data_IF_132544247621
#
_entry.id   IF_132544247621
#
_cell.length_a   1.000
_cell.length_b   1.000
_cell.length_c   1.000
_cell.angle_alpha   90.00
_cell.angle_beta   90.00
_cell.angle_gamma   90.00
#
_symmetry.space_group_name_H-M   'P 1'
#
loop_
_entity.id
_entity.type
_entity.pdbx_description
1 polymer ?
#
# COMPACT_ATOMS: atom_id res chain seq x y z
N UNK A 1 -10.40 -9.42 -68.15
CA UNK A 1 -9.99 -11.11 -68.54
C UNK A 1 -10.70 -11.72 -67.56
N UNK A 2 -11.94 -12.60 -67.91
CA UNK A 2 -12.70 -13.19 -66.95
C UNK A 2 -12.27 -14.21 -65.55
N UNK A 3 -12.58 -14.14 -64.71
CA UNK A 3 -12.31 -14.83 -63.87
C UNK A 3 -13.18 -16.54 -63.76
N UNK A 4 -13.94 -16.53 -64.53
CA UNK A 4 -14.76 -17.59 -64.78
C UNK A 4 -14.31 -18.75 -65.73
N UNK A 5 -12.80 -18.63 -66.27
CA UNK A 5 -12.16 -19.53 -67.38
C UNK A 5 -11.63 -21.28 -66.43
N UNK A 6 -11.17 -20.83 -65.03
CA UNK A 6 -10.68 -22.16 -64.56
C UNK A 6 -11.64 -23.32 -63.85
N UNK A 7 -12.53 -22.31 -63.60
CA UNK A 7 -13.72 -23.23 -62.55
C UNK A 7 -14.49 -23.91 -63.55
N UNK A 8 -15.01 -23.28 -64.90
CA UNK A 8 -15.54 -24.27 -65.97
C UNK A 8 -14.39 -25.96 -66.11
N UNK A 9 -12.92 -25.20 -66.06
CA UNK A 9 -11.93 -26.44 -66.62
C UNK A 9 -11.46 -27.46 -65.12
N UNK A 10 -11.79 -27.38 -64.21
CA UNK A 10 -12.43 -27.70 -63.14
C UNK A 10 -13.53 -28.71 -63.15
N UNK A 11 -14.66 -27.98 -63.10
CA UNK A 11 -15.62 -29.00 -63.51
C UNK A 11 -15.68 -29.90 -64.47
N UNK A 12 -14.91 -29.26 -66.06
CA UNK A 12 -15.05 -30.43 -67.40
C UNK A 12 -14.20 -31.34 -67.36
N UNK A 13 -13.00 -31.61 -66.30
CA UNK A 13 -12.27 -32.13 -65.96
C UNK A 13 -13.07 -33.61 -64.83
N UNK A 14 -13.93 -33.30 -64.29
CA UNK A 14 -14.71 -33.97 -63.14
C UNK A 14 -16.07 -34.77 -63.93
N UNK A 15 -16.55 -34.13 -65.49
CA UNK A 15 -17.09 -34.38 -66.22
C UNK A 15 -16.73 -35.35 -66.99
N UNK A 16 -15.33 -35.35 -67.43
CA UNK A 16 -14.74 -36.38 -68.42
C UNK A 16 -13.88 -37.25 -67.40
N UNK A 17 -13.69 -37.27 -66.29
CA UNK A 17 -13.37 -38.55 -65.44
C UNK A 17 -15.08 -39.16 -65.16
N UNK A 18 -15.82 -38.57 -65.05
CA UNK A 18 -17.54 -39.40 -65.06
C UNK A 18 -17.24 -40.21 -66.02
N UNK A 19 -17.46 -39.60 -67.08
CA UNK A 19 -17.80 -40.19 -68.32
C UNK A 19 -16.36 -41.29 -68.60
N UNK A 20 -15.26 -41.18 -68.14
CA UNK A 20 -14.54 -42.34 -68.66
C UNK A 20 -15.03 -43.62 -67.61
N UNK A 21 -15.58 -42.95 -66.66
CA UNK A 21 -16.13 -44.37 -65.39
C UNK A 21 -17.50 -44.74 -66.05
N UNK A 22 -17.76 -43.91 -66.85
CA UNK A 22 -19.35 -44.88 -67.90
C UNK A 22 -18.86 -45.10 -69.25
N UNK A 23 -17.51 -45.02 -69.58
CA UNK A 23 -17.50 -45.55 -71.22
C UNK A 23 -16.61 -46.51 -70.39
N UNK A 24 -16.17 -47.50 -69.07
CA UNK A 24 -15.12 -48.42 -68.94
C UNK A 24 -15.90 -49.53 -69.05
N UNK A 25 -14.97 -50.75 -69.50
CA UNK A 25 -15.57 -51.98 -69.82
C UNK A 25 -15.96 -52.80 -68.62
N UNK A 26 -17.40 -53.08 -67.88
CA UNK A 26 -18.01 -53.66 -67.25
C UNK A 26 -17.40 -55.26 -67.61
N UNK A 27 -16.90 -55.89 -66.14
CA UNK A 27 -16.16 -57.33 -66.19
C UNK A 27 -18.08 -58.17 -66.25
N UNK A 28 -18.21 -59.35 -66.51
CA UNK A 28 -19.34 -59.89 -66.30
C UNK A 28 -19.89 -60.53 -65.28
N UNK A 29 -18.36 -61.05 -64.70
CA UNK A 29 -18.07 -61.17 -63.11
C UNK A 29 -17.87 -60.39 -61.97
N UNK A 30 -18.72 -59.65 -60.87
CA UNK A 30 -18.43 -58.98 -60.16
C UNK A 30 -18.08 -57.62 -60.32
N UNK A 31 -18.76 -56.14 -60.11
CA UNK A 31 -18.87 -55.47 -60.37
C UNK A 31 -18.13 -54.23 -60.97
N UNK A 32 -16.96 -55.02 -61.17
CA UNK A 32 -15.43 -54.56 -61.30
C UNK A 32 -15.42 -53.64 -62.86
N UNK A 33 -15.21 -52.69 -63.17
CA UNK A 33 -14.79 -52.08 -64.34
C UNK A 33 -13.14 -51.93 -64.56
N UNK A 34 -13.02 -52.38 -66.32
CA UNK A 34 -11.38 -52.52 -66.79
C UNK A 34 -11.73 -51.02 -67.15
N UNK A 35 -10.67 -50.04 -66.72
CA UNK A 35 -10.24 -48.75 -67.39
C UNK A 35 -8.96 -48.71 -67.37
N UNK A 36 -9.03 -47.79 -68.45
CA UNK A 36 -7.37 -47.08 -68.82
C UNK A 36 -6.62 -46.45 -67.90
N UNK A 37 -5.62 -47.08 -67.04
CA UNK A 37 -5.01 -46.86 -65.96
C UNK A 37 -4.08 -45.47 -66.39
N UNK A 38 -3.58 -45.50 -67.52
CA UNK A 38 -2.76 -44.27 -68.11
C UNK A 38 -3.88 -43.10 -68.36
N UNK A 39 -5.07 -43.10 -68.77
CA UNK A 39 -5.93 -42.19 -69.10
C UNK A 39 -6.86 -41.30 -67.88
N UNK A 40 -6.40 -41.89 -66.72
CA UNK A 40 -6.98 -41.97 -65.25
C UNK A 40 -5.77 -41.28 -64.80
N UNK A 41 -4.93 -41.54 -64.64
CA UNK A 41 -3.82 -41.45 -64.13
C UNK A 41 -3.33 -39.75 -64.57
N UNK A 42 -3.63 -39.49 -65.90
CA UNK A 42 -3.75 -38.15 -67.23
C UNK A 42 -4.62 -36.90 -66.27
N UNK A 43 -5.62 -37.48 -66.02
CA UNK A 43 -7.30 -37.12 -65.40
C UNK A 43 -6.94 -36.19 -63.94
N UNK A 44 -6.60 -37.44 -63.68
CA UNK A 44 -6.23 -36.93 -62.05
C UNK A 44 -4.93 -36.06 -61.68
N UNK A 45 -3.73 -36.43 -62.58
CA UNK A 45 -3.04 -35.26 -62.75
C UNK A 45 -3.45 -33.54 -63.11
N UNK A 46 -4.13 -33.37 -64.07
CA UNK A 46 -4.94 -32.82 -64.57
C UNK A 46 -5.85 -32.12 -63.58
N UNK A 47 -6.51 -32.97 -62.87
CA UNK A 47 -7.34 -32.30 -61.71
C UNK A 47 -6.92 -31.76 -60.55
N UNK A 48 -5.46 -32.13 -60.23
CA UNK A 48 -4.57 -32.04 -59.06
C UNK A 48 -4.16 -30.55 -59.59
N UNK A 49 -3.63 -30.09 -60.97
CA UNK A 49 -2.93 -28.90 -61.38
C UNK A 49 -4.54 -28.47 -61.57
N UNK A 50 -5.41 -28.44 -62.16
CA UNK A 50 -6.88 -27.79 -62.28
C UNK A 50 -7.42 -27.18 -60.34
N UNK A 51 -7.45 -27.73 -59.76
CA UNK A 51 -8.01 -26.94 -58.30
C UNK A 51 -7.80 -25.81 -58.08
N UNK A 52 -9.05 -24.70 -57.94
CA UNK A 52 -9.23 -23.94 -58.17
C UNK A 52 -8.35 -22.97 -57.44
N UNK A 53 -7.44 -21.79 -57.99
CA UNK A 53 -6.45 -21.12 -56.87
C UNK A 53 -7.51 -20.60 -56.07
N UNK A 54 -8.75 -20.30 -56.56
CA UNK A 54 -9.83 -19.31 -55.64
C UNK A 54 -9.88 -20.61 -54.03
N UNK A 55 -9.92 -21.54 -54.47
CA UNK A 55 -9.95 -22.83 -53.73
C UNK A 55 -8.71 -23.19 -52.42
N UNK A 56 -7.80 -22.90 -53.06
CA UNK A 56 -6.12 -22.58 -52.15
C UNK A 56 -6.74 -21.58 -51.21
N UNK A 57 -6.67 -20.35 -51.69
CA UNK A 57 -7.29 -18.92 -51.45
C UNK A 57 -8.00 -18.64 -50.04
N UNK A 58 -9.19 -19.75 -50.51
CA UNK A 58 -10.49 -19.40 -49.44
C UNK A 58 -9.45 -20.33 -48.22
N UNK A 59 -8.76 -21.44 -48.07
CA UNK A 59 -8.21 -22.40 -47.16
C UNK A 59 -7.57 -21.17 -46.26
N UNK A 60 -6.10 -20.77 -47.16
CA UNK A 60 -5.86 -19.83 -46.20
C UNK A 60 -6.45 -18.66 -45.93
N UNK A 61 -7.22 -18.27 -46.27
CA UNK A 61 -7.98 -16.63 -45.32
C UNK A 61 -8.58 -17.14 -44.06
N UNK A 62 -9.06 -18.92 -44.37
CA UNK A 62 -9.80 -19.53 -43.38
C UNK A 62 -8.91 -19.40 -41.86
N UNK A 63 -7.14 -20.30 -42.40
CA UNK A 63 -6.68 -20.50 -41.40
C UNK A 63 -5.72 -19.11 -40.75
N UNK A 64 -5.69 -18.16 -41.87
CA UNK A 64 -5.42 -16.74 -41.29
C UNK A 64 -6.41 -16.34 -40.22
N UNK A 65 -7.85 -16.07 -40.90
CA UNK A 65 -8.88 -15.83 -40.23
C UNK A 65 -8.68 -16.91 -38.57
N UNK A 66 -8.48 -18.12 -38.49
CA UNK A 66 -7.89 -18.76 -37.00
C UNK A 66 -7.32 -18.24 -35.96
N UNK A 67 -5.90 -17.59 -36.56
CA UNK A 67 -4.81 -17.43 -36.13
C UNK A 67 -5.16 -15.72 -35.76
N UNK A 68 -6.11 -15.18 -36.38
CA UNK A 68 -6.17 -13.91 -35.60
C UNK A 68 -7.03 -13.79 -34.48
N UNK A 69 -7.86 -15.04 -34.90
CA UNK A 69 -8.71 -15.02 -33.60
C UNK A 69 -8.31 -15.70 -32.17
N UNK A 70 -7.33 -16.56 -32.55
CA UNK A 70 -6.69 -17.44 -31.21
C UNK A 70 -5.56 -15.88 -30.64
N UNK A 71 -4.89 -15.33 -31.70
CA UNK A 71 -4.02 -14.10 -31.42
C UNK A 71 -4.83 -13.13 -30.36
N UNK A 72 -6.10 -12.51 -30.78
CA UNK A 72 -7.00 -11.80 -30.22
C UNK A 72 -7.24 -12.41 -28.82
N UNK A 73 -7.29 -13.85 -28.82
CA UNK A 73 -7.67 -14.82 -27.86
C UNK A 73 -6.59 -14.55 -26.16
N UNK A 74 -5.58 -14.86 -26.93
CA UNK A 74 -4.53 -14.68 -26.70
C UNK A 74 -4.09 -13.40 -25.45
N UNK A 75 -4.51 -12.23 -26.88
CA UNK A 75 -4.07 -10.53 -26.47
C UNK A 75 -4.99 -10.47 -24.91
N UNK A 76 -6.18 -10.91 -25.53
CA UNK A 76 -7.59 -10.08 -24.37
C UNK A 76 -7.40 -11.04 -23.22
N UNK A 77 -6.02 -12.94 -23.01
CA UNK A 77 -6.36 -12.62 -21.48
C UNK A 77 -4.78 -12.30 -20.88
N UNK A 78 -3.95 -11.96 -21.91
CA UNK A 78 -2.89 -11.38 -21.02
C UNK A 78 -3.28 -9.78 -20.62
N UNK A 79 -3.67 -9.28 -21.68
CA UNK A 79 -4.38 -7.92 -20.98
C UNK A 79 -5.27 -8.13 -19.77
N UNK A 80 -6.15 -8.93 -19.58
CA UNK A 80 -7.14 -9.08 -18.48
C UNK A 80 -6.24 -9.76 -17.53
N UNK A 81 -4.99 -10.58 -17.28
CA UNK A 81 -4.49 -10.94 -16.28
C UNK A 81 -3.62 -9.76 -15.74
N UNK A 82 -3.00 -9.19 -16.57
CA UNK A 82 -2.24 -7.74 -16.29
C UNK A 82 -3.18 -6.67 -15.77
N UNK A 83 -4.09 -6.61 -15.87
CA UNK A 83 -5.12 -5.52 -15.37
C UNK A 83 -5.52 -6.20 -13.95
N UNK A 84 -5.77 -7.69 -13.77
CA UNK A 84 -6.25 -7.92 -12.89
C UNK A 84 -4.76 -7.50 -11.71
N UNK A 85 -3.58 -8.28 -11.65
CA UNK A 85 -2.09 -7.76 -11.99
C UNK A 85 -2.15 -6.64 -10.73
N UNK A 86 -2.19 -6.05 -11.94
CA UNK A 86 -2.22 -4.45 -11.50
C UNK A 86 -3.22 -3.85 -10.65
N UNK A 87 -4.53 -4.48 -10.46
CA UNK A 87 -6.00 -3.75 -9.59
C UNK A 87 -5.25 -4.55 -8.41
N UNK A 88 -4.97 -5.93 -8.31
CA UNK A 88 -4.16 -6.30 -7.26
C UNK A 88 -3.32 -5.64 -6.17
N UNK A 89 -2.07 -4.82 -6.93
CA UNK A 89 -1.02 -4.19 -6.33
C UNK A 89 -1.83 -2.87 -6.26
N UNK A 90 -2.78 -2.02 -6.61
CA UNK A 90 -3.23 -1.13 -6.37
C UNK A 90 -4.17 -1.15 -4.97
N UNK A 91 -4.70 -1.89 -4.97
CA UNK A 91 -5.41 -2.29 -3.73
C UNK A 91 -4.53 -2.55 -2.19
N UNK A 92 -3.74 -3.10 -2.55
CA UNK A 92 -2.65 -3.24 -1.87
C UNK A 92 -1.59 -2.26 -1.40
N UNK A 93 -1.50 -0.64 -2.62
CA UNK A 93 -0.69 0.11 -2.13
C UNK A 93 -1.71 0.76 -1.58
N UNK A 94 -2.94 0.96 -1.80
CA UNK A 94 -3.94 1.91 -0.83
C UNK A 94 -3.90 1.14 0.12
N UNK A 95 -4.25 -0.08 0.26
CA UNK A 95 -4.47 -0.60 2.14
C UNK A 95 -3.28 -0.45 2.99
N UNK A 96 -1.82 -0.65 2.16
CA UNK A 96 -0.55 -0.01 2.98
C UNK A 96 -0.59 1.40 3.60
N UNK A 97 -0.88 2.18 2.33
CA UNK A 97 -0.96 3.88 2.19
C UNK A 97 -1.93 4.18 3.80
N UNK A 98 -3.02 3.42 4.07
CA UNK A 98 -4.25 3.44 4.73
C UNK A 98 -3.44 3.36 6.59
N UNK A 99 -3.34 2.01 6.17
CA UNK A 99 -2.92 1.48 7.82
C UNK A 99 -1.51 2.53 7.88
N UNK A 100 -0.94 3.19 7.04
CA UNK A 100 0.40 3.54 7.47
C UNK A 100 0.18 4.99 8.05
N UNK A 101 -1.21 5.46 7.52
CA UNK A 101 -2.04 6.91 8.01
C UNK A 101 -2.39 6.46 9.37
N UNK A 102 -3.31 5.76 9.44
CA UNK A 102 -3.77 5.82 10.29
C UNK A 102 -2.67 5.20 12.15
N UNK A 103 -1.92 4.47 11.66
CA UNK A 103 -0.73 4.50 12.41
C UNK A 103 0.44 5.64 12.55
N UNK A 104 0.19 6.66 11.42
CA UNK A 104 0.92 7.79 11.96
C UNK A 104 -0.05 8.70 12.94
N UNK A 105 -1.53 8.63 12.80
CA UNK A 105 -2.15 9.60 13.21
C UNK A 105 -2.50 9.08 14.71
N UNK A 106 -2.44 7.65 14.82
CA UNK A 106 -2.14 7.55 16.24
C UNK A 106 -0.97 7.65 17.29
N UNK A 107 0.14 7.66 16.44
CA UNK A 107 1.96 7.97 16.98
C UNK A 107 1.54 9.36 17.15
N UNK A 108 0.90 10.49 16.40
CA UNK A 108 0.32 11.57 16.54
C UNK A 108 -0.26 11.78 18.12
N UNK A 109 -1.10 11.31 18.03
CA UNK A 109 -2.06 11.28 19.20
C UNK A 109 -1.57 10.76 20.68
N UNK A 110 -0.33 9.85 20.49
CA UNK A 110 -0.09 9.45 21.63
C UNK A 110 1.08 10.14 22.13
N UNK A 111 1.73 11.01 21.49
CA UNK A 111 2.90 11.80 21.11
C UNK A 111 2.60 12.54 22.18
N UNK A 112 0.70 13.44 21.37
CA UNK A 112 0.85 14.59 22.31
C UNK A 112 -0.07 14.82 23.41
N UNK A 113 -0.54 13.25 23.71
CA UNK A 113 -1.20 12.92 24.92
C UNK A 113 0.33 12.94 25.65
N UNK A 114 1.26 12.17 25.61
CA UNK A 114 2.28 11.86 26.42
C UNK A 114 2.62 13.81 26.32
N UNK A 115 3.39 14.22 25.66
CA UNK A 115 3.43 15.58 25.76
C UNK A 115 3.02 16.50 26.74
N UNK A 116 1.49 16.27 26.64
CA UNK A 116 0.82 16.96 27.86
C UNK A 116 0.87 16.66 29.05
N UNK A 117 0.84 15.72 29.49
CA UNK A 117 1.08 14.62 30.79
C UNK A 117 2.60 15.07 31.46
N UNK A 118 3.70 15.30 30.34
CA UNK A 118 4.99 15.54 30.65
C UNK A 118 4.95 16.91 31.30
N UNK A 119 4.09 17.93 30.36
CA UNK A 119 4.32 19.36 30.87
C UNK A 119 2.91 19.70 32.43
N UNK A 120 2.22 18.56 32.44
CA UNK A 120 1.24 18.36 33.79
C UNK A 120 2.21 18.32 35.00
N UNK A 121 3.14 17.41 34.44
CA UNK A 121 4.14 16.75 35.65
C UNK A 121 4.84 17.50 35.94
N UNK A 122 5.57 18.19 35.01
CA UNK A 122 6.67 19.49 35.50
C UNK A 122 6.34 20.50 36.19
N UNK A 123 4.66 20.81 35.91
CA UNK A 123 4.18 21.93 36.12
C UNK A 123 3.77 21.82 37.66
N UNK A 124 3.44 20.17 37.76
CA UNK A 124 2.87 20.32 39.07
C UNK A 124 4.25 20.37 40.42
N UNK A 125 5.63 19.64 39.44
CA UNK A 125 6.68 19.71 40.52
C UNK A 125 7.00 21.01 40.65
N UNK A 126 7.61 21.75 39.84
CA UNK A 126 7.38 23.16 39.96
C UNK A 126 6.70 23.68 40.77
N UNK A 127 5.24 23.76 41.25
CA UNK A 127 4.70 24.42 41.76
C UNK A 127 4.66 23.96 43.28
N UNK A 128 5.69 22.29 43.05
CA UNK A 128 5.65 21.54 44.55
C UNK A 128 6.98 22.49 44.79
N UNK A 129 7.77 22.72 44.49
CA UNK A 129 8.89 23.29 44.58
C UNK A 129 8.81 24.46 45.56
N UNK A 130 7.94 25.48 44.89
CA UNK A 130 8.02 27.12 44.65
C UNK A 130 6.94 26.88 46.03
N UNK A 131 6.14 26.09 46.47
CA UNK A 131 5.52 26.14 48.02
C UNK A 131 6.21 25.46 48.92
N UNK A 132 7.15 25.07 48.44
CA UNK A 132 8.10 24.24 49.41
C UNK A 132 9.35 25.24 49.91
N UNK A 133 9.65 26.00 48.87
CA UNK A 133 10.71 27.39 49.47
C UNK A 133 9.62 28.54 49.95
N UNK A 134 8.22 28.77 49.68
CA UNK A 134 7.72 29.53 50.29
C UNK A 134 7.80 28.97 51.76
N UNK A 135 7.14 27.78 51.73
CA UNK A 135 7.06 27.46 53.70
C UNK A 135 8.32 27.74 54.20
N UNK A 136 9.51 27.06 53.93
CA UNK A 136 10.94 27.01 53.94
C UNK A 136 11.32 28.72 54.52
N UNK A 137 11.27 29.56 53.96
CA UNK A 137 11.64 30.82 53.66
C UNK A 137 10.63 31.72 54.72
N UNK A 138 9.31 31.26 55.03
CA UNK A 138 8.64 31.65 55.93
C UNK A 138 9.05 31.00 57.30
N UNK A 139 9.21 29.46 57.50
CA UNK A 139 10.17 29.52 58.65
C UNK A 139 11.07 29.75 59.27
N UNK A 140 12.25 30.32 58.24
CA UNK A 140 13.39 31.12 58.88
C UNK A 140 12.89 32.66 59.00
N UNK A 141 12.06 33.29 58.65
CA UNK A 141 11.58 34.60 59.04
C UNK A 141 11.07 34.59 60.55
N UNK A 142 9.91 33.47 60.35
CA UNK A 142 9.68 33.01 61.69
C UNK A 142 10.74 32.68 63.37
N UNK A 143 11.38 31.69 62.78
CA UNK A 143 12.56 31.58 63.29
C UNK A 143 13.69 33.16 63.81
N UNK A 144 14.23 33.80 62.97
CA UNK A 144 14.58 35.38 62.83
C UNK A 144 13.88 35.92 63.66
N UNK A 145 12.29 36.24 63.77
CA UNK A 145 11.93 37.22 64.40
C UNK A 145 11.63 36.53 65.76
N UNK A 146 11.69 35.28 65.96
CA UNK A 146 11.71 34.57 67.39
C UNK A 146 12.55 35.00 68.10
N UNK A 147 13.69 34.76 67.69
CA UNK A 147 15.66 34.98 67.76
C UNK A 147 15.85 36.17 68.60
N UNK A 148 15.15 37.37 67.40
CA UNK A 148 15.32 39.05 67.49
C UNK A 148 14.63 39.39 68.74
N UNK A 149 13.17 38.58 69.30
CA UNK A 149 12.89 38.89 70.18
C UNK A 149 13.23 38.69 71.58
N UNK A 150 13.90 37.04 71.31
CA UNK A 150 14.60 36.59 72.26
C UNK A 150 15.86 37.80 72.79
N UNK A 151 16.29 37.92 72.21
CA UNK A 151 17.49 38.99 72.06
C UNK A 151 17.33 40.33 73.06
N UNK A 152 16.14 41.19 72.58
CA UNK A 152 15.99 41.90 72.86
C UNK A 152 15.28 41.84 74.49
N UNK A 153 15.12 41.01 74.83
CA UNK A 153 13.60 40.54 75.82
C UNK A 153 15.20 40.10 76.71
N UNK A 154 16.52 39.56 76.60
CA UNK A 154 17.34 39.69 77.40
C UNK A 154 17.93 40.84 77.34
N UNK A 155 18.25 41.70 76.74
CA UNK A 155 19.04 42.89 76.78
C UNK A 155 17.83 43.67 77.56
N UNK A 156 16.67 44.01 77.79
CA UNK A 156 16.11 44.56 78.54
C UNK A 156 16.20 44.04 79.99
N UNK A 157 16.63 42.85 80.27
CA UNK A 157 16.65 42.02 81.21
C UNK A 157 17.82 42.86 82.11
N UNK A 158 19.03 42.05 81.20
CA UNK A 158 20.32 43.02 81.53
C UNK A 158 20.24 44.59 82.00
N UNK A 159 19.29 45.47 81.52
CA UNK A 159 18.73 46.88 81.65
C UNK A 159 18.26 46.99 82.81
N UNK A 160 17.49 46.74 83.22
CA UNK A 160 16.64 46.22 84.38
C UNK A 160 17.56 45.98 85.87
N UNK A 161 18.43 44.49 85.29
CA UNK A 161 19.31 44.58 86.44
C UNK A 161 20.23 45.23 86.81
N UNK A 162 20.77 46.12 85.79
CA UNK A 162 21.91 46.95 85.73
C UNK A 162 21.41 48.43 86.21
N UNK A 163 20.41 48.60 86.29
CA UNK A 163 19.54 49.80 86.59
C UNK A 163 19.33 49.63 87.89
N UNK A 164 18.45 48.36 88.33
CA UNK A 164 18.11 48.16 89.93
C UNK A 164 19.84 48.42 90.58
N UNK A 165 20.81 47.29 90.49
CA UNK A 165 22.23 47.47 90.86
C UNK A 165 22.98 48.98 90.63
N UNK A 166 22.32 49.51 90.17
CA UNK A 166 22.84 51.19 90.54
C UNK A 166 21.63 51.96 91.65
N UNK A 167 20.70 51.79 91.66
CA UNK A 167 19.65 52.49 92.40
C UNK A 167 19.72 51.70 93.44
N UNK A 168 20.39 50.71 93.95
CA UNK A 168 20.98 50.22 95.29
C UNK A 168 22.26 50.27 95.93
N UNK A 169 23.26 50.78 94.98
CA UNK A 169 24.45 51.20 95.18
C UNK A 169 24.21 53.23 95.75
N UNK A 170 23.97 53.22 94.62
CA UNK A 170 23.10 55.11 95.12
C UNK A 170 22.64 54.87 96.65
N UNK A 171 21.35 53.92 97.09
CA UNK A 171 20.91 54.60 98.08
C UNK A 171 21.73 53.43 99.50
N UNK A 172 22.99 52.90 99.44
CA UNK A 172 24.09 52.64 100.01
C UNK A 172 24.70 53.97 100.07
N UNK A 173 25.42 54.37 99.36
CA UNK A 173 25.81 55.96 99.47
C UNK A 173 25.04 56.88 100.10
N UNK A 174 23.80 57.15 99.99
CA UNK A 174 23.39 58.25 100.82
C UNK A 174 22.79 57.52 102.18
N UNK A 175 23.24 55.89 102.24
CA UNK A 175 22.92 55.72 103.60
C UNK A 175 24.49 55.95 104.72
N UNK A 176 25.49 55.64 103.83
CA UNK A 176 26.54 56.02 104.05
C UNK A 176 27.56 57.55 104.51
N UNK A 177 26.39 58.52 104.21
CA UNK A 177 26.37 59.85 104.28
C UNK A 177 26.35 60.16 106.10
N UNK A 178 27.14 60.78 106.87
CA UNK A 178 26.76 61.19 108.56
C UNK A 178 26.12 62.38 108.29
#
# INVERSE_FOLDING_TARGET
>A
MSPEGPQLEFLDLIDGLEQLVIESRRLPVGGNLVVDRRRLLDLIDQLRLAIPADLRQAQQVLEARQQIIDDAHLTARRTLERAEQERARLIDEHALTRAAQERAQQLLMDAEARARQIIAEADATAAAHLSEAAEATRQELENLNRYTREVLQRLERLLTQLLGSVRENLEQVEREQP
#
